data_IF_356165961611
#
_entry.id   IF_356165961611
#
_cell.length_a   1.000
_cell.length_b   1.000
_cell.length_c   1.000
_cell.angle_alpha   90.00
_cell.angle_beta   90.00
_cell.angle_gamma   90.00
#
_symmetry.space_group_name_H-M   'P 1'
#
loop_
_entity.id
_entity.type
_entity.pdbx_description
1 polymer ?
#
# COMPACT_ATOMS: atom_id res chain seq x y z
N UNK A 1 35.54 23.40 -11.92
CA UNK A 1 34.78 22.44 -11.99
C UNK A 1 34.30 22.38 -10.48
N UNK A 2 32.95 22.74 -10.83
CA UNK A 2 32.75 22.02 -9.23
C UNK A 2 32.60 21.51 -8.92
N UNK A 3 32.85 21.19 -7.63
CA UNK A 3 32.45 19.61 -6.72
C UNK A 3 31.66 19.12 -6.44
N UNK A 4 31.63 18.02 -6.98
CA UNK A 4 29.92 17.20 -7.07
C UNK A 4 29.76 17.58 -5.82
N UNK A 5 28.46 17.81 -5.81
CA UNK A 5 27.61 18.47 -4.13
C UNK A 5 27.25 16.99 -3.54
N UNK A 6 27.97 16.21 -2.64
CA UNK A 6 27.54 15.03 -1.86
C UNK A 6 25.69 15.41 -1.58
N UNK A 7 25.14 14.32 -2.43
CA UNK A 7 23.92 13.94 -2.24
C UNK A 7 23.66 13.07 -1.22
N UNK A 8 22.65 12.97 -0.29
CA UNK A 8 22.53 12.25 1.05
C UNK A 8 21.24 11.36 0.40
N UNK A 9 22.33 9.67 0.95
CA UNK A 9 21.35 8.81 0.84
C UNK A 9 19.88 8.55 1.72
N UNK A 10 18.90 8.36 0.52
CA UNK A 10 17.64 7.33 1.31
C UNK A 10 16.98 6.50 0.96
N UNK A 11 16.51 5.84 1.58
CA UNK A 11 16.26 4.26 1.02
C UNK A 11 14.55 4.19 0.83
N UNK A 12 14.39 3.94 -0.07
CA UNK A 12 12.36 4.02 -0.39
C UNK A 12 12.06 2.35 -0.61
N UNK A 13 11.16 2.40 0.02
CA UNK A 13 9.98 0.77 -0.46
C UNK A 13 9.03 1.57 -1.63
N UNK A 14 9.12 1.08 -3.11
CA UNK A 14 8.13 1.65 -3.70
C UNK A 14 7.02 0.81 -3.65
N UNK A 15 5.53 2.03 -3.37
CA UNK A 15 4.29 1.38 -3.38
C UNK A 15 4.06 0.94 -4.97
N UNK A 16 3.60 -0.50 -4.74
CA UNK A 16 3.35 -1.06 -6.02
C UNK A 16 1.74 -0.69 -6.61
N UNK A 17 1.05 -0.02 -6.02
CA UNK A 17 0.18 0.69 -6.86
C UNK A 17 0.41 2.31 -7.35
N UNK A 18 1.37 3.09 -7.57
CA UNK A 18 1.47 3.68 -8.03
C UNK A 18 2.92 3.82 -9.01
N UNK A 19 2.82 5.23 -9.34
CA UNK A 19 4.01 5.44 -10.65
C UNK A 19 5.09 6.49 -9.87
N UNK A 20 5.22 6.98 -9.07
CA UNK A 20 5.60 8.75 -8.49
C UNK A 20 6.45 8.31 -8.31
N UNK A 21 7.39 7.16 -7.07
CA UNK A 21 8.43 6.85 -6.91
C UNK A 21 9.43 6.91 -8.20
N UNK A 22 8.99 5.62 -9.30
CA UNK A 22 9.57 5.39 -10.44
C UNK A 22 10.07 6.67 -11.51
N UNK A 23 8.66 7.44 -11.37
CA UNK A 23 9.29 8.91 -11.98
C UNK A 23 10.12 9.61 -11.73
N UNK A 24 10.03 9.83 -10.54
CA UNK A 24 10.93 10.30 -9.96
C UNK A 24 12.40 10.02 -9.79
N UNK A 25 12.72 8.60 -10.08
CA UNK A 25 13.99 8.10 -10.22
C UNK A 25 14.21 8.24 -11.51
N UNK A 26 13.58 8.12 -12.58
CA UNK A 26 13.71 8.09 -13.81
C UNK A 26 14.23 9.40 -14.38
N UNK A 27 13.46 10.28 -14.46
CA UNK A 27 12.86 12.10 -14.49
C UNK A 27 14.37 12.62 -13.40
N UNK A 28 14.82 12.20 -12.67
CA UNK A 28 16.14 12.79 -11.59
C UNK A 28 15.73 13.67 -10.92
N UNK A 29 14.31 13.40 -10.41
CA UNK A 29 13.81 14.66 -8.90
C UNK A 29 14.01 14.25 -8.01
N UNK A 30 14.38 12.91 -7.71
CA UNK A 30 15.31 13.06 -6.58
C UNK A 30 16.60 13.13 -6.39
N UNK A 31 17.61 13.50 -7.68
CA UNK A 31 18.93 13.89 -7.71
C UNK A 31 18.95 15.47 -7.91
N UNK A 32 17.37 16.24 -8.39
CA UNK A 32 17.53 17.81 -8.35
C UNK A 32 17.28 17.91 -6.80
N UNK A 33 16.48 17.41 -5.89
CA UNK A 33 16.38 17.38 -4.68
C UNK A 33 17.41 17.15 -3.55
N UNK A 34 18.61 16.55 -4.36
CA UNK A 34 20.03 16.45 -3.54
C UNK A 34 19.98 14.94 -2.78
N UNK A 35 18.97 14.58 -3.26
CA UNK A 35 18.77 12.84 -2.69
C UNK A 35 19.66 12.18 -3.74
N UNK A 36 20.13 10.46 -3.16
CA UNK A 36 21.05 9.84 -3.75
C UNK A 36 19.56 8.32 -3.49
N UNK A 37 18.79 8.17 -4.14
CA UNK A 37 17.54 7.01 -3.46
C UNK A 37 18.07 5.33 -4.20
N UNK A 38 18.02 4.36 -3.08
CA UNK A 38 18.25 3.00 -2.78
C UNK A 38 16.71 3.28 -3.20
N UNK A 39 16.39 2.14 -4.11
CA UNK A 39 14.99 1.62 -4.17
C UNK A 39 15.00 -0.20 -3.67
N UNK A 40 14.42 0.01 -2.74
CA UNK A 40 14.23 -1.16 -1.72
C UNK A 40 13.33 -2.26 -2.55
N UNK A 41 12.82 -2.16 -4.01
CA UNK A 41 11.73 -2.87 -5.01
C UNK A 41 11.59 -4.40 -4.69
N UNK A 42 12.90 -5.19 -4.39
CA UNK A 42 12.71 -6.38 -3.83
C UNK A 42 11.74 -6.68 -2.67
N UNK A 43 11.67 -5.96 -1.15
CA UNK A 43 10.25 -5.89 -0.13
C UNK A 43 8.72 -5.66 -1.24
N UNK A 44 8.84 -4.11 -2.22
CA UNK A 44 7.17 -4.61 -2.81
C UNK A 44 6.94 -5.94 -3.04
N UNK A 45 7.69 -6.75 -3.22
CA UNK A 45 7.21 -7.96 -4.25
C UNK A 45 7.70 -9.19 -3.23
N UNK A 46 8.09 -8.85 -2.28
CA UNK A 46 8.20 -9.94 -1.58
C UNK A 46 7.44 -11.08 -1.10
N UNK A 47 7.23 -11.73 -1.05
CA UNK A 47 6.28 -12.62 -0.51
C UNK A 47 6.04 -12.82 0.56
N UNK A 48 4.79 -12.72 1.26
CA UNK A 48 4.60 -12.55 2.61
C UNK A 48 3.91 -14.25 2.93
N UNK A 49 4.93 -14.51 3.15
CA UNK A 49 5.26 -16.47 3.60
C UNK A 49 4.77 -16.89 5.19
N UNK A 50 4.66 -15.59 5.83
CA UNK A 50 4.13 -15.80 7.63
C UNK A 50 2.59 -15.37 7.82
N UNK A 51 2.56 -16.61 8.16
CA UNK A 51 1.04 -16.63 8.68
C UNK A 51 1.19 -16.39 10.17
N UNK A 52 0.20 -15.81 10.99
CA UNK A 52 -0.02 -15.45 12.56
C UNK A 52 0.69 -15.05 12.84
N UNK A 53 1.27 -15.08 14.40
CA UNK A 53 1.42 -14.34 15.48
C UNK A 53 2.59 -13.29 15.14
N UNK A 54 3.60 -13.37 14.30
CA UNK A 54 4.54 -12.41 14.48
C UNK A 54 4.27 -11.14 13.14
N UNK A 55 3.77 -10.66 13.47
CA UNK A 55 3.56 -9.13 12.77
C UNK A 55 4.38 -8.09 12.69
N UNK A 56 5.57 -8.26 13.46
CA UNK A 56 6.95 -7.75 12.88
C UNK A 56 8.20 -8.63 12.31
N UNK A 57 7.35 -9.34 11.16
CA UNK A 57 8.15 -10.16 10.57
C UNK A 57 7.60 -10.05 9.12
N UNK A 58 7.13 -9.52 8.40
CA UNK A 58 6.46 -9.09 7.12
C UNK A 58 7.64 -8.21 6.16
N UNK A 59 7.50 -8.75 5.41
CA UNK A 59 8.77 -8.06 4.37
C UNK A 59 8.92 -6.57 4.65
N UNK A 60 7.67 -6.22 4.32
CA UNK A 60 7.66 -4.58 4.34
C UNK A 60 7.81 -4.24 5.66
N UNK A 61 7.53 -4.55 6.84
CA UNK A 61 8.21 -4.25 8.41
C UNK A 61 10.10 -4.49 8.33
N UNK A 62 9.93 -5.51 7.80
CA UNK A 62 11.66 -5.56 8.55
C UNK A 62 12.49 -4.57 8.36
N UNK A 63 12.90 -3.64 7.47
CA UNK A 63 13.14 -2.50 7.15
C UNK A 63 13.43 -1.94 8.95
N UNK A 64 12.37 -1.42 9.42
CA UNK A 64 11.92 -0.76 10.75
C UNK A 64 11.85 -2.03 12.07
N UNK A 65 12.04 -2.74 11.91
CA UNK A 65 12.54 -3.78 13.03
C UNK A 65 14.23 -3.31 12.85
N UNK A 66 14.94 -3.53 11.79
CA UNK A 66 16.14 -3.41 11.81
C UNK A 66 16.96 -2.07 11.93
N UNK A 67 15.29 -0.87 12.28
CA UNK A 67 15.93 0.37 12.50
C UNK A 67 16.68 1.33 10.81
N UNK A 68 16.38 0.74 9.95
CA UNK A 68 17.01 1.43 8.75
C UNK A 68 16.44 2.75 8.47
N UNK A 69 16.83 3.53 7.95
CA UNK A 69 16.43 5.15 7.63
C UNK A 69 15.85 4.64 6.32
N UNK A 70 14.59 4.45 6.71
CA UNK A 70 13.41 4.24 4.92
C UNK A 70 12.35 4.96 5.34
N UNK A 71 11.85 5.08 3.80
CA UNK A 71 10.25 5.42 3.33
C UNK A 71 9.76 4.91 3.08
N UNK A 72 8.50 4.36 3.34
CA UNK A 72 7.34 3.29 3.15
C UNK A 72 6.24 3.67 3.25
N UNK A 73 4.93 3.00 2.73
CA UNK A 73 3.94 3.68 2.76
C UNK A 73 2.95 2.40 3.27
N UNK A 74 1.88 2.22 3.57
CA UNK A 74 0.51 0.76 3.77
C UNK A 74 -0.29 1.50 3.92
N UNK A 75 -1.26 1.36 4.08
CA UNK A 75 -3.05 0.95 4.43
C UNK A 75 -2.76 2.21 6.06
N UNK A 76 -3.61 3.27 5.88
CA UNK A 76 -4.26 3.98 7.04
C UNK A 76 -3.94 3.31 8.37
N UNK A 77 -4.49 2.19 8.71
CA UNK A 77 -4.93 1.08 9.46
C UNK A 77 -3.62 0.53 9.74
N UNK A 78 -2.75 -0.16 8.74
CA UNK A 78 -1.63 -0.57 9.02
C UNK A 78 -0.70 0.43 9.33
N UNK A 79 -0.18 1.69 8.85
CA UNK A 79 0.89 2.40 9.43
C UNK A 79 0.31 3.04 10.97
N UNK A 80 -1.22 3.45 11.50
CA UNK A 80 -1.41 3.35 12.40
C UNK A 80 -1.07 2.35 13.38
N UNK A 81 -1.29 0.83 13.24
CA UNK A 81 -0.53 -0.18 14.35
C UNK A 81 0.74 -0.34 14.10
N UNK A 82 1.31 0.45 13.25
CA UNK A 82 3.16 -0.06 12.71
C UNK A 82 3.81 1.38 13.46
N UNK A 83 3.22 2.46 13.66
CA UNK A 83 3.33 3.41 14.64
C UNK A 83 2.99 3.17 16.09
N UNK A 84 2.48 2.60 16.45
CA UNK A 84 1.38 2.28 17.91
C UNK A 84 2.60 1.39 18.53
N UNK A 85 2.95 0.34 17.36
CA UNK A 85 3.55 -0.97 18.00
C UNK A 85 5.13 -0.28 17.99
N UNK A 86 5.84 1.14 17.83
CA UNK A 86 7.19 1.78 17.95
C UNK A 86 7.99 1.31 16.62
N UNK A 87 7.10 0.48 15.43
CA UNK A 87 7.50 1.16 14.30
C UNK A 87 8.05 1.42 13.41
N UNK A 88 8.54 2.67 13.55
CA UNK A 88 8.54 4.14 12.94
C UNK A 88 7.69 5.06 12.96
N UNK A 89 7.83 5.78 12.43
CA UNK A 89 7.15 6.99 12.25
C UNK A 89 6.03 7.38 11.26
N UNK A 90 4.66 7.95 11.57
CA UNK A 90 3.69 8.35 10.61
C UNK A 90 3.92 9.59 10.16
N UNK A 91 3.63 10.19 8.87
CA UNK A 91 3.96 11.15 8.04
C UNK A 91 2.83 11.47 7.79
N UNK A 92 2.22 12.69 8.64
CA UNK A 92 0.51 13.43 8.39
C UNK A 92 0.99 14.47 7.80
N UNK A 93 1.33 14.72 7.01
CA UNK A 93 1.50 16.43 5.97
C UNK A 93 0.77 15.70 4.84
N UNK A 94 0.76 14.73 4.03
CA UNK A 94 -0.16 14.29 3.21
C UNK A 94 -0.45 12.70 3.13
N UNK A 95 -1.62 12.44 2.48
CA UNK A 95 -1.36 10.62 2.08
C UNK A 95 -2.16 10.57 0.77
N UNK A 96 -2.07 9.43 0.41
CA UNK A 96 -2.82 8.90 -1.22
C UNK A 96 -3.83 8.57 -0.53
N UNK A 97 -5.10 8.71 -1.81
CA UNK A 97 -5.53 7.24 -1.84
C UNK A 97 -5.92 6.06 -2.89
N UNK A 98 -5.77 5.12 -2.89
CA UNK A 98 -5.47 3.87 -2.79
C UNK A 98 -7.12 3.02 -3.14
N UNK A 99 -7.08 2.47 -4.27
CA UNK A 99 -7.75 1.49 -4.28
C UNK A 99 -8.15 0.08 -4.50
N UNK A 100 -9.11 -0.28 -3.96
CA UNK A 100 -9.27 -1.81 -3.96
C UNK A 100 -10.47 -2.36 -4.38
N UNK A 101 -10.92 -3.59 -5.30
CA UNK A 101 -12.10 -4.58 -5.20
C UNK A 101 -11.77 -5.66 -4.69
N UNK A 102 -13.02 -6.26 -4.47
CA UNK A 102 -13.19 -8.10 -4.25
C UNK A 102 -13.67 -8.28 -5.42
N UNK A 103 -13.18 -9.75 -6.05
CA UNK A 103 -13.79 -10.20 -7.17
C UNK A 103 -13.52 -11.26 -6.74
N UNK A 104 -14.63 -12.10 -7.63
CA UNK A 104 -14.94 -13.87 -7.33
C UNK A 104 -13.98 -14.34 -8.96
N UNK A 105 -13.69 -15.80 -8.49
CA UNK A 105 -13.03 -16.46 -9.46
C UNK A 105 -13.57 -16.90 -10.82
N UNK A 106 -13.32 -17.28 -11.80
CA UNK A 106 -13.94 -17.44 -13.13
C UNK A 106 -14.73 -18.67 -12.60
N UNK A 107 -16.04 -18.58 -13.37
CA UNK A 107 -16.94 -19.69 -13.42
C UNK A 107 -17.24 -20.02 -11.68
N UNK A 108 -17.20 -19.22 -10.66
CA UNK A 108 -18.06 -18.69 -9.09
C UNK A 108 -19.47 -18.89 -9.22
N UNK A 109 -20.20 -19.32 -8.60
CA UNK A 109 -21.60 -18.74 -7.99
C UNK A 109 -21.74 -17.85 -7.69
N UNK A 110 -20.24 -17.12 -6.61
CA UNK A 110 -20.42 -15.98 -5.81
C UNK A 110 -20.61 -14.79 -6.94
N UNK A 111 -22.03 -14.11 -7.25
CA UNK A 111 -22.43 -13.12 -8.16
C UNK A 111 -22.57 -11.58 -7.29
N UNK A 112 -22.60 -11.61 -5.59
CA UNK A 112 -22.94 -10.55 -4.83
C UNK A 112 -21.82 -10.90 -4.10
N UNK A 113 -22.33 -9.65 -2.82
CA UNK A 113 -21.52 -9.63 -2.00
C UNK A 113 -22.08 -10.29 -0.68
N UNK A 114 -23.41 -11.07 -0.61
CA UNK A 114 -24.43 -11.74 0.37
C UNK A 114 -23.85 -12.86 0.11
N UNK A 115 -23.54 -13.54 -1.11
CA UNK A 115 -23.16 -14.77 -1.65
C UNK A 115 -21.39 -15.10 -0.69
N UNK A 116 -20.90 -14.44 -0.29
CA UNK A 116 -19.86 -14.26 0.48
C UNK A 116 -19.88 -14.96 2.01
N UNK A 117 -21.24 -15.19 2.47
CA UNK A 117 -21.26 -15.63 3.47
C UNK A 117 -20.60 -17.14 3.83
N UNK A 118 -19.95 -17.33 4.89
CA UNK A 118 -18.95 -17.96 5.26
C UNK A 118 -17.97 -18.70 4.43
N UNK A 119 -17.94 -18.08 3.33
CA UNK A 119 -16.56 -18.05 2.56
C UNK A 119 -15.51 -17.00 2.69
N UNK A 120 -14.52 -18.00 2.79
CA UNK A 120 -13.04 -17.14 2.93
C UNK A 120 -12.32 -16.53 1.57
N UNK A 121 -12.45 -15.27 2.00
CA UNK A 121 -12.02 -14.62 1.37
C UNK A 121 -10.81 -14.12 0.97
N UNK A 122 -9.89 -14.25 0.19
CA UNK A 122 -7.95 -14.20 0.44
C UNK A 122 -7.61 -13.01 0.50
N UNK A 123 -7.12 -12.30 1.15
CA UNK A 123 -6.81 -11.37 1.74
C UNK A 123 -4.90 -10.88 2.13
N UNK A 124 -4.35 -9.88 1.92
CA UNK A 124 -2.93 -10.00 2.89
C UNK A 124 -3.72 -9.95 4.52
N UNK A 125 -2.88 -10.97 5.65
CA UNK A 125 -3.56 -10.31 6.74
C UNK A 125 -2.88 -9.20 7.45
N UNK A 126 -4.19 -8.02 7.91
CA UNK A 126 -3.40 -7.16 8.58
C UNK A 126 -3.18 -6.06 7.66
N UNK A 127 -2.88 -6.21 6.31
CA UNK A 127 -3.10 -5.22 5.58
C UNK A 127 -4.07 -4.30 4.65
N UNK A 128 -4.12 -3.89 4.12
CA UNK A 128 -5.25 -2.57 3.27
C UNK A 128 -6.61 -3.78 2.62
N UNK A 129 -6.08 -4.90 2.11
CA UNK A 129 -7.21 -5.91 1.58
C UNK A 129 -7.79 -6.33 2.80
N UNK A 130 -7.41 -6.37 3.91
CA UNK A 130 -8.23 -7.17 5.10
C UNK A 130 -9.09 -6.00 5.90
N UNK A 131 -8.41 -4.78 5.95
CA UNK A 131 -9.15 -4.02 6.12
C UNK A 131 -9.99 -3.64 5.55
N UNK A 132 -10.20 -3.31 4.22
CA UNK A 132 -11.48 -2.77 3.39
C UNK A 132 -12.20 -4.07 3.24
N UNK A 133 -11.53 -5.32 3.39
CA UNK A 133 -13.42 -6.69 3.05
C UNK A 133 -13.80 -6.49 4.34
N UNK A 134 -13.40 -6.01 5.69
CA UNK A 134 -13.87 -6.09 6.68
C UNK A 134 -15.26 -5.19 6.47
N UNK A 135 -14.42 -3.98 6.46
CA UNK A 135 -15.08 -2.47 6.15
C UNK A 135 -16.35 -2.56 5.40
N UNK A 136 -16.11 -3.22 4.15
CA UNK A 136 -17.01 -3.64 3.07
C UNK A 136 -18.56 -4.47 3.53
N UNK A 137 -17.81 -5.75 4.48
CA UNK A 137 -18.45 -7.00 4.07
C UNK A 137 -19.47 -6.90 5.92
N UNK A 138 -19.23 -6.27 6.58
CA UNK A 138 -19.86 -5.58 8.13
C UNK A 138 -20.83 -4.92 7.70
N UNK A 139 -21.31 -3.82 6.41
CA UNK A 139 -22.00 -3.76 6.25
C UNK A 139 -23.52 -4.24 5.79
N UNK A 140 -23.16 -5.31 5.61
CA UNK A 140 -23.91 -6.64 4.84
C UNK A 140 -24.33 -7.63 5.43
N UNK A 141 -22.99 -8.21 5.99
CA UNK A 141 -22.95 -9.82 6.95
C UNK A 141 -22.76 -9.25 8.32
N UNK A 142 -23.51 -10.38 9.09
CA UNK A 142 -23.33 -10.42 10.68
C UNK A 142 -21.65 -10.73 10.96
N UNK A 143 -20.95 -9.88 11.69
CA UNK A 143 -19.58 -10.49 11.57
C UNK A 143 -18.90 -11.99 11.63
N UNK A 144 -19.89 -12.78 12.18
CA UNK A 144 -19.36 -14.22 12.46
C UNK A 144 -19.69 -15.08 11.52
N UNK A 145 -19.87 -14.32 10.05
CA UNK A 145 -20.30 -14.70 8.86
C UNK A 145 -19.37 -14.28 8.02
N UNK A 146 -18.33 -13.25 8.56
CA UNK A 146 -17.43 -12.98 7.84
C UNK A 146 -16.08 -13.86 8.02
N UNK A 147 -15.46 -14.23 7.05
CA UNK A 147 -14.28 -15.15 6.55
C UNK A 147 -13.38 -14.56 5.91
N UNK A 148 -12.34 -14.88 5.95
CA UNK A 148 -11.35 -14.19 5.60
C UNK A 148 -9.87 -15.17 5.67
N UNK A 149 -8.87 -15.02 4.52
CA UNK A 149 -7.66 -16.09 4.73
C UNK A 149 -6.92 -15.39 4.03
N UNK A 150 -5.54 -15.44 4.98
CA UNK A 150 -4.66 -15.50 4.35
C UNK A 150 -4.23 -16.15 3.30
N UNK A 151 -3.79 -14.80 2.03
CA UNK A 151 -3.24 -15.75 0.80
C UNK A 151 -1.82 -15.02 0.22
N UNK A 152 -1.55 -14.13 0.89
CA UNK A 152 -0.38 -13.32 0.74
C UNK A 152 -0.22 -11.95 0.28
N UNK A 153 1.17 -11.34 -0.37
CA UNK A 153 0.62 -9.81 -1.06
C UNK A 153 -0.37 -9.90 -2.24
N UNK A 154 -0.19 -8.82 -2.81
CA UNK A 154 -1.16 -8.52 -3.81
C UNK A 154 -1.15 -9.49 -5.03
N UNK A 155 -0.30 -9.36 -5.48
CA UNK A 155 0.43 -10.70 -6.65
C UNK A 155 -0.13 -11.85 -6.28
N UNK A 156 -0.13 -12.51 -5.28
CA UNK A 156 -0.34 -14.13 -4.74
C UNK A 156 -1.81 -14.19 -4.86
N UNK A 157 -2.31 -13.28 -4.04
CA UNK A 157 -4.02 -13.35 -4.03
C UNK A 157 -4.63 -13.13 -5.38
N UNK A 158 -4.15 -12.54 -6.66
CA UNK A 158 -4.62 -12.72 -7.57
C UNK A 158 -3.99 -14.25 -8.30
N UNK A 159 -3.52 -14.77 -7.84
CA UNK A 159 -2.55 -16.05 -8.51
C UNK A 159 -3.40 -17.08 -7.86
N UNK A 160 -3.70 -17.23 -6.72
CA UNK A 160 -4.63 -17.84 -5.83
C UNK A 160 -5.92 -17.68 -6.40
N UNK A 161 -6.55 -17.12 -6.37
CA UNK A 161 -8.00 -16.73 -7.22
C UNK A 161 -8.44 -16.74 -8.80
N UNK A 162 -6.76 -17.04 -9.56
CA UNK A 162 -6.82 -17.52 -10.46
C UNK A 162 -7.02 -19.53 -10.94
N UNK A 163 -6.26 -19.59 -10.01
CA UNK A 163 -5.73 -21.28 -9.28
C UNK A 163 -7.18 -21.66 -8.97
N UNK A 164 -8.39 -21.05 -8.07
CA UNK A 164 -9.65 -21.46 -7.69
C UNK A 164 -8.80 -21.81 -6.08
N UNK A 165 -7.76 -21.60 -5.87
CA UNK A 165 -7.33 -21.82 -4.24
C UNK A 165 -8.35 -20.87 -3.06
N UNK A 166 -9.01 -19.96 -3.70
CA UNK A 166 -10.05 -19.12 -3.14
C UNK A 166 -10.97 -18.61 -3.92
N UNK A 167 -12.40 -18.74 -3.49
CA UNK A 167 -13.53 -18.48 -4.18
C UNK A 167 -13.71 -16.67 -4.70
N UNK A 168 -12.72 -15.85 -3.79
CA UNK A 168 -13.15 -14.57 -3.87
C UNK A 168 -11.99 -14.29 -3.08
N UNK A 169 -11.46 -13.22 -3.58
CA UNK A 169 -10.03 -12.64 -3.24
C UNK A 169 -10.43 -10.95 -2.99
N UNK A 170 -9.49 -9.96 -2.04
CA UNK A 170 -9.57 -8.77 -2.22
C UNK A 170 -8.09 -8.12 -3.08
N UNK A 171 -8.36 -7.43 -4.18
CA UNK A 171 -7.18 -6.89 -4.72
C UNK A 171 -6.97 -5.22 -4.79
N UNK A 172 -5.78 -5.34 -5.28
CA UNK A 172 -5.14 -3.54 -5.08
C UNK A 172 -4.83 -3.24 -6.81
N UNK A 173 -4.33 -2.32 -6.68
CA UNK A 173 -3.84 -1.92 -8.12
C UNK A 173 -2.12 -2.22 -8.06
N UNK A 174 -1.78 -2.81 -9.07
CA UNK A 174 -1.98 -3.55 -10.44
C UNK A 174 -3.03 -4.40 -11.02
N UNK A 175 -2.92 -5.22 -9.67
CA UNK A 175 -3.97 -6.35 -9.61
C UNK A 175 -5.49 -6.55 -10.21
N UNK A 176 -5.79 -4.65 -9.85
CA UNK A 176 -7.49 -4.94 -10.14
C UNK A 176 -7.34 -4.79 -11.60
N UNK A 177 -6.35 -3.92 -12.61
CA UNK A 177 -6.79 -3.67 -13.73
C UNK A 177 -6.16 -5.64 -14.10
N UNK A 178 -5.59 -5.76 -13.80
CA UNK A 178 -4.88 -7.27 -14.39
C UNK A 178 -6.00 -8.42 -14.58
N UNK A 179 -6.86 -8.36 -13.15
CA UNK A 179 -8.05 -8.84 -13.04
C UNK A 179 -9.20 -8.74 -14.08
N UNK A 180 -9.38 -7.43 -14.41
CA UNK A 180 -10.53 -6.99 -15.38
C UNK A 180 -9.93 -7.29 -16.62
N UNK A 181 -8.39 -7.02 -17.22
CA UNK A 181 -8.39 -7.45 -18.30
C UNK A 181 -8.45 -8.79 -18.97
N UNK A 182 -8.38 -9.64 -17.78
CA UNK A 182 -8.82 -11.59 -17.68
C UNK A 182 -10.33 -11.55 -17.41
N UNK A 183 -10.85 -10.83 -17.86
CA UNK A 183 -12.66 -10.62 -17.59
C UNK A 183 -12.66 -11.40 -16.44
N UNK A 184 -12.30 -10.80 -14.95
CA UNK A 184 -12.73 -11.13 -13.60
C UNK A 184 -14.06 -10.37 -13.64
N UNK A 185 -15.03 -10.75 -12.43
CA UNK A 185 -16.07 -9.75 -11.77
C UNK A 185 -15.56 -9.32 -10.65
N UNK A 186 -15.89 -8.14 -10.46
CA UNK A 186 -15.73 -7.09 -9.08
C UNK A 186 -17.46 -7.67 -8.30
N UNK A 187 -17.27 -7.42 -7.58
CA UNK A 187 -18.35 -7.69 -6.41
C UNK A 187 -18.78 -6.56 -5.72
N UNK A 188 -17.31 -5.76 -5.52
CA UNK A 188 -17.24 -4.56 -4.93
C UNK A 188 -16.05 -3.78 -5.28
N UNK A 189 -16.30 -2.93 -5.61
CA UNK A 189 -14.77 -1.55 -5.25
C UNK A 189 -15.35 -0.27 -4.69
N UNK A 190 -13.85 0.39 -4.32
CA UNK A 190 -14.21 1.06 -3.47
C UNK A 190 -12.74 1.66 -3.15
N UNK A 191 -12.17 2.28 -2.05
CA UNK A 191 -11.13 3.61 -1.97
C UNK A 191 -10.38 3.68 -0.21
N UNK A 192 -9.31 3.45 -0.13
CA UNK A 192 -8.95 3.76 1.26
C UNK A 192 -7.76 4.38 0.98
N UNK A 193 -7.57 4.85 2.35
CA UNK A 193 -6.25 5.56 2.53
C UNK A 193 -5.30 4.94 2.95
N UNK A 194 -3.83 5.76 2.24
CA UNK A 194 -2.72 5.14 2.22
C UNK A 194 -2.02 6.18 2.72
N UNK A 195 -1.29 5.74 4.18
CA UNK A 195 0.05 6.75 4.15
C UNK A 195 1.17 6.46 4.83
N UNK A 196 2.01 7.65 4.78
CA UNK A 196 3.65 7.28 4.82
C UNK A 196 4.15 6.84 5.95
N UNK A 197 4.84 6.22 6.32
CA UNK A 197 5.39 6.26 7.26
C UNK A 197 7.21 5.27 7.04
N UNK A 198 7.99 5.81 8.15
CA UNK A 198 9.45 6.64 7.87
C UNK A 198 9.76 5.90 9.28
N UNK A 199 11.69 5.57 9.05
CA UNK A 199 12.23 5.55 10.51
C UNK A 199 12.03 6.70 11.19
N UNK A 200 12.23 6.02 12.70
CA UNK A 200 12.22 6.95 13.81
C UNK A 200 13.19 8.23 13.73
N UNK A 201 14.02 8.23 13.14
CA UNK A 201 15.52 9.20 13.15
C UNK A 201 15.48 9.36 11.71
N UNK A 202 15.11 9.21 10.52
CA UNK A 202 14.77 10.10 9.33
C UNK A 202 14.84 11.45 9.39
N UNK A 203 15.84 12.40 8.78
CA UNK A 203 16.30 13.35 8.79
C UNK A 203 14.72 13.83 7.83
N UNK A 204 14.52 15.56 8.78
CA UNK A 204 12.68 15.93 8.21
C UNK A 204 13.13 16.43 6.76
N UNK A 205 15.06 17.23 6.63
CA UNK A 205 15.05 17.90 5.16
C UNK A 205 15.40 16.50 4.50
N UNK A 206 15.40 15.53 4.82
CA UNK A 206 15.54 14.59 3.80
C UNK A 206 14.25 14.03 3.38
N UNK A 207 13.36 13.98 3.82
CA UNK A 207 11.70 13.80 4.17
C UNK A 207 11.59 14.86 3.09
N UNK A 208 11.33 15.83 3.12
CA UNK A 208 10.64 17.34 2.93
C UNK A 208 11.03 17.11 1.13
N UNK A 209 12.53 17.12 1.08
CA UNK A 209 13.12 16.93 -0.18
C UNK A 209 12.94 15.88 -1.10
N UNK A 210 12.28 14.08 -0.42
CA UNK A 210 11.47 13.19 -1.13
C UNK A 210 10.10 13.44 -1.55
N UNK A 211 9.13 14.29 -0.35
CA UNK A 211 8.29 14.61 -0.76
C UNK A 211 8.24 15.73 -1.72
N UNK A 212 8.85 16.61 -2.39
CA UNK A 212 8.65 17.29 -3.38
C UNK A 212 8.79 16.65 -4.65
N UNK A 213 10.25 16.10 -4.49
CA UNK A 213 10.36 15.07 -5.52
C UNK A 213 9.08 14.12 -6.44
N UNK A 214 8.25 13.47 -5.15
CA UNK A 214 6.87 13.14 -5.57
C UNK A 214 5.91 13.75 -6.34
N UNK A 215 5.97 14.99 -5.40
CA UNK A 215 4.84 15.64 -5.68
C UNK A 215 5.29 16.58 -7.45
N UNK A 216 6.56 16.40 -7.57
CA UNK A 216 6.88 16.88 -9.01
C UNK A 216 6.63 15.84 -9.76
N UNK A 217 6.64 14.76 -9.64
CA UNK A 217 6.31 13.39 -10.61
C UNK A 217 5.14 13.52 -10.05
N UNK A 218 3.95 13.57 -9.74
CA UNK A 218 2.91 13.83 -9.28
C UNK A 218 2.36 14.74 -10.32
N UNK A 219 2.85 15.76 -10.53
CA UNK A 219 2.34 16.80 -11.78
C UNK A 219 2.68 16.67 -12.64
N UNK A 220 4.02 15.90 -13.21
CA UNK A 220 4.55 15.30 -14.64
C UNK A 220 3.13 14.26 -14.98
N UNK A 221 2.77 13.19 -13.93
CA UNK A 221 2.27 12.44 -14.30
C UNK A 221 0.85 12.50 -14.95
N UNK A 222 0.70 13.78 -14.27
CA UNK A 222 -0.80 14.57 -14.16
C UNK A 222 -0.97 14.85 -15.64
N UNK A 223 -0.04 15.72 -16.44
CA UNK A 223 0.02 16.37 -17.60
C UNK A 223 0.09 15.24 -18.47
N UNK A 224 1.29 14.46 -18.49
CA UNK A 224 1.69 13.65 -19.64
C UNK A 224 1.86 12.44 -19.63
N UNK A 225 0.37 11.53 -18.70
CA UNK A 225 0.32 10.16 -18.12
C UNK A 225 0.64 9.09 -19.03
N UNK A 226 0.54 9.38 -20.45
CA UNK A 226 1.19 8.25 -21.47
C UNK A 226 2.90 8.21 -21.54
N UNK A 227 3.42 9.02 -21.26
CA UNK A 227 4.75 8.98 -20.98
C UNK A 227 4.93 8.13 -20.07
N UNK A 228 4.37 7.52 -18.70
CA UNK A 228 4.77 7.09 -18.19
C UNK A 228 4.05 5.35 -17.85
N UNK A 229 2.91 5.35 -18.81
CA UNK A 229 1.99 4.09 -17.93
C UNK A 229 2.79 2.94 -18.28
N UNK A 230 3.96 3.02 -18.89
CA UNK A 230 4.65 1.77 -19.62
C UNK A 230 5.54 1.39 -17.46
N UNK A 231 5.44 2.40 -16.76
CA UNK A 231 6.39 2.13 -15.36
C UNK A 231 5.42 1.08 -15.25
N UNK A 232 4.40 0.69 -14.77
CA UNK A 232 3.59 -0.60 -14.61
C UNK A 232 4.42 -1.60 -14.52
N UNK A 233 4.65 -1.68 -15.48
CA UNK A 233 5.27 -3.26 -15.67
C UNK A 233 6.58 -3.44 -14.54
N UNK A 234 7.20 -2.75 -13.76
CA UNK A 234 7.84 -2.60 -12.40
C UNK A 234 6.67 -2.83 -11.48
N UNK A 235 5.43 -2.58 -10.80
CA UNK A 235 4.81 -3.03 -10.36
C UNK A 235 3.97 -4.28 -10.66
N UNK A 236 3.99 -5.04 -11.58
CA UNK A 236 3.43 -6.20 -11.57
C UNK A 236 4.45 -7.49 -11.29
N UNK A 237 3.87 -8.44 -10.28
CA UNK A 237 4.71 -9.42 -10.08
C UNK A 237 5.49 -10.32 -11.04
N UNK A 238 6.36 -11.26 -10.82
CA UNK A 238 7.01 -11.66 -12.09
C UNK A 238 5.98 -12.94 -12.18
N UNK A 239 4.98 -13.30 -11.34
CA UNK A 239 3.92 -14.54 -11.61
C UNK A 239 3.00 -13.95 -12.64
N UNK A 240 2.60 -13.00 -12.42
CA UNK A 240 1.45 -12.36 -13.39
C UNK A 240 1.93 -11.57 -14.52
N UNK A 241 3.59 -11.19 -15.16
CA UNK A 241 3.84 -10.52 -16.15
C UNK A 241 3.15 -11.09 -17.52
N UNK A 242 2.77 -11.01 -18.02
CA UNK A 242 2.08 -10.59 -19.65
C UNK A 242 2.24 -9.52 -20.10
N UNK A 243 1.38 -9.88 -21.46
CA UNK A 243 1.64 -8.54 -22.68
C UNK A 243 1.05 -7.60 -22.30
N UNK A 244 0.38 -6.61 -21.46
CA UNK A 244 -0.51 -6.00 -21.15
C UNK A 244 -0.35 -4.63 -21.58
N UNK A 245 -1.74 -4.13 -22.20
CA UNK A 245 -2.03 -2.70 -22.24
C UNK A 245 -1.74 -1.68 -21.26
N UNK A 246 -1.00 -1.34 -20.89
CA UNK A 246 -0.76 -0.59 -19.56
C UNK A 246 -1.13 0.73 -19.11
N UNK A 247 -1.67 1.03 -20.91
CA UNK A 247 -2.63 2.90 -21.13
C UNK A 247 -3.55 2.38 -20.18
N UNK A 248 -4.31 1.10 -20.05
CA UNK A 248 -5.76 0.93 -18.88
C UNK A 248 -5.57 0.70 -17.80
N UNK A 249 -4.37 0.34 -16.94
CA UNK A 249 -4.04 0.40 -15.93
C UNK A 249 -4.44 2.14 -15.07
N UNK A 250 -4.44 2.81 -15.57
CA UNK A 250 -4.73 4.17 -14.96
C UNK A 250 -3.63 5.07 -13.91
N UNK A 251 -4.10 5.84 -13.80
CA UNK A 251 -2.61 6.35 -12.92
C UNK A 251 -2.22 5.98 -11.50
N UNK A 252 -3.00 4.97 -11.18
CA UNK A 252 -2.49 4.63 -9.60
C UNK A 252 -3.50 5.53 -8.34
N UNK A 253 -2.60 5.37 -7.19
CA UNK A 253 -2.87 6.28 -6.23
C UNK A 253 -2.85 7.75 -6.34
N UNK A 254 -3.97 8.41 -6.20
CA UNK A 254 -4.26 9.70 -6.23
C UNK A 254 -3.57 10.79 -4.78
N UNK A 255 -2.45 11.14 -5.15
CA UNK A 255 -2.05 12.33 -4.35
C UNK A 255 -2.92 13.33 -3.61
N UNK A 256 -3.00 13.39 -2.04
CA UNK A 256 -3.75 14.52 -1.31
C UNK A 256 -2.53 15.03 -0.50
N UNK A 257 -1.97 16.00 -0.55
CA UNK A 257 -1.12 17.33 -0.23
C UNK A 257 -1.89 18.17 0.83
N UNK A 258 -2.68 17.32 1.90
CA UNK A 258 -4.11 17.89 2.94
C UNK A 258 -3.31 16.70 4.25
N UNK A 259 -3.48 17.25 5.45
CA UNK A 259 -3.26 17.10 6.60
C UNK A 259 -3.72 15.77 6.96
N UNK A 260 -3.06 14.24 7.04
CA UNK A 260 -3.98 13.21 7.73
C UNK A 260 -3.84 13.75 9.36
N UNK A 261 -5.55 13.65 9.26
CA UNK A 261 -5.53 14.31 11.31
C UNK A 261 -5.46 13.29 12.04
N UNK A 262 -5.49 13.84 13.57
CA UNK A 262 -5.65 12.93 14.65
C UNK A 262 -6.67 11.97 14.53
N UNK A 263 -8.18 12.68 14.50
CA UNK A 263 -9.19 11.47 13.81
C UNK A 263 -8.85 11.07 13.21
N UNK A 264 -8.85 11.45 12.13
CA UNK A 264 -8.50 9.67 11.07
C UNK A 264 -7.24 8.78 10.99
N UNK A 265 -6.60 9.46 12.36
CA UNK A 265 -6.13 8.18 13.01
C UNK A 265 -5.95 7.70 13.78
N UNK A 266 -7.25 8.03 14.88
CA UNK A 266 -7.83 7.33 16.28
C UNK A 266 -9.16 6.64 15.50
N UNK A 267 -9.80 7.02 14.15
CA UNK A 267 -11.09 6.07 13.60
C UNK A 267 -10.48 5.02 13.05
N UNK A 268 -8.66 5.08 12.39
CA UNK A 268 -8.27 3.60 11.87
C UNK A 268 -7.50 3.03 13.16
N UNK A 269 -7.28 3.47 14.20
CA UNK A 269 -7.42 2.48 15.04
C UNK A 269 -8.83 1.76 15.92
N UNK A 270 -9.69 2.61 15.89
CA UNK A 270 -11.02 2.24 16.46
C UNK A 270 -11.50 0.82 15.78
N UNK A 271 -11.23 0.86 14.68
CA UNK A 271 -11.35 -0.16 13.26
C UNK A 271 -10.83 -1.25 13.89
N UNK A 272 -9.31 -1.16 13.75
CA UNK A 272 -8.54 -1.96 14.02
C UNK A 272 -8.89 -2.61 15.48
N UNK A 273 -9.03 -1.96 16.65
CA UNK A 273 -9.65 -2.26 17.63
C UNK A 273 -10.78 -2.97 17.53
N UNK A 274 -11.91 -2.87 16.91
CA UNK A 274 -13.48 -3.50 16.65
C UNK A 274 -13.17 -4.90 16.53
N UNK A 275 -11.95 -5.22 15.36
CA UNK A 275 -11.87 -6.45 14.85
C UNK A 275 -10.82 -7.25 15.37
N UNK A 276 -10.03 -6.52 17.12
CA UNK A 276 -9.17 -7.25 17.22
C UNK A 276 -7.40 -7.04 16.45
N UNK A 277 -7.50 -6.51 15.85
CA UNK A 277 -6.05 -6.15 14.74
C UNK A 277 -5.12 -5.04 15.32
N UNK A 278 -5.10 -4.57 16.72
CA UNK A 278 -4.33 -3.96 17.25
C UNK A 278 -3.78 -4.45 18.28
N UNK A 279 -3.59 -5.46 18.92
CA UNK A 279 -2.79 -6.68 19.29
C UNK A 279 -1.46 -5.94 19.85
N UNK A 280 -0.65 -5.34 19.06
CA UNK A 280 0.59 -4.86 19.52
C UNK A 280 0.88 -3.76 19.52
N UNK A 281 0.17 -2.71 19.78
CA UNK A 281 0.17 -1.58 19.80
C UNK A 281 0.36 -0.84 21.18
N UNK A 282 1.36 -0.42 21.55
CA UNK A 282 1.72 0.29 22.86
C UNK A 282 1.55 1.59 22.91
N UNK A 283 1.63 2.22 22.33
CA UNK A 283 1.35 3.75 21.90
C UNK A 283 0.43 4.33 21.36
N UNK A 284 -0.73 4.57 21.53
CA UNK A 284 -1.73 5.30 20.60
C UNK A 284 -2.43 6.79 20.70
N UNK A 285 -1.09 7.58 21.15
CA UNK A 285 -1.24 9.29 21.07
C UNK A 285 -0.58 10.02 19.61
N UNK A 286 -1.36 9.76 19.68
CA UNK A 286 -1.09 11.04 17.76
C UNK A 286 0.38 11.54 17.82
N UNK A 287 -0.13 12.80 18.79
CA UNK A 287 1.31 13.71 18.65
C UNK A 287 2.92 12.87 19.31
N UNK A 288 2.91 11.40 19.65
CA UNK A 288 4.03 11.20 20.07
C UNK A 288 4.25 9.94 18.78
N UNK A 289 3.73 9.89 17.65
CA UNK A 289 3.67 8.93 16.35
C UNK A 289 3.85 9.21 15.30
N UNK A 290 3.96 10.76 15.17
CA UNK A 290 4.11 11.50 13.95
C UNK A 290 5.63 12.01 14.08
N UNK A 291 5.62 12.19 12.33
CA UNK A 291 6.87 13.25 12.07
C UNK A 291 6.52 13.91 11.15
N UNK A 292 5.96 15.20 11.52
CA UNK A 292 6.12 16.31 10.68
C UNK A 292 7.20 17.03 10.00
N UNK A 293 6.56 16.84 8.64
CA UNK A 293 7.55 17.51 7.89
C UNK A 293 7.94 18.98 7.04
N UNK A 294 6.40 19.73 7.68
CA UNK A 294 5.62 20.47 6.88
C UNK A 294 6.44 20.79 5.69
N UNK A 295 5.62 20.00 4.25
CA UNK A 295 5.56 20.04 3.21
C UNK A 295 4.44 21.33 2.91
#
# INVERSE_FOLDING_TARGET
>A
MATPTQRTPIQIVPHFSRLQEWIALDEGFFQDEGLEPMMLADVMHAVSSHHGDEYKRRPQDLPFVQQMEVVNSACQWGTACNAGAEMGKLVPDLYTVGRFAIFSRPGSKIQRLVDLRDVPIGIGERAGSHFTTLQVLEQILPKKHIRTVHTGGPGERLVALLRGEVEAANLLDPEIAIAEARGLRALARGEFLITFWVGPTIDKGVLKAYFRALKHANEVLSLTPEKYMHLWERNVPPALQDNYDYSAFGLGEKFVFEPYTEEMFQNALQFAEKWNLHTYIQDNTYDNLISVTGI
#
